data_IF_945027876680
#
_entry.id   IF_945027876680
#
_cell.length_a   1.000
_cell.length_b   1.000
_cell.length_c   1.000
_cell.angle_alpha   90.00
_cell.angle_beta   90.00
_cell.angle_gamma   90.00
#
_symmetry.space_group_name_H-M   'P 1'
#
loop_
_entity.id
_entity.type
_entity.pdbx_description
1 polymer ?
#
# COMPACT_ATOMS: atom_id res chain seq x y z
N UNK A 1 23.64 -17.06 14.03
CA UNK A 1 22.24 -16.19 13.26
C UNK A 1 22.98 -15.27 12.65
N UNK A 2 22.73 -15.04 11.39
CA UNK A 2 23.45 -13.75 10.79
C UNK A 2 22.04 -12.51 10.97
N UNK A 3 22.16 -11.71 11.20
CA UNK A 3 22.15 -10.18 11.23
C UNK A 3 21.49 -9.19 10.74
N UNK A 4 20.87 -8.96 9.27
CA UNK A 4 20.57 -8.03 8.85
C UNK A 4 19.73 -6.66 8.54
N UNK A 5 20.36 -5.68 8.46
CA UNK A 5 19.95 -4.21 8.74
C UNK A 5 19.82 -3.69 7.60
N UNK A 6 18.32 -2.66 6.81
CA UNK A 6 18.69 -2.21 5.64
C UNK A 6 18.18 -1.09 6.07
N UNK A 7 18.56 0.16 5.82
CA UNK A 7 17.70 1.41 6.21
C UNK A 7 17.76 2.12 4.70
N UNK A 8 17.48 1.35 3.64
CA UNK A 8 16.47 1.87 2.08
C UNK A 8 15.64 1.28 1.90
N UNK A 9 14.79 1.38 2.99
CA UNK A 9 13.39 0.86 3.00
C UNK A 9 12.29 2.12 3.41
N UNK A 10 11.28 1.96 2.98
CA UNK A 10 10.15 2.84 3.29
C UNK A 10 8.92 1.83 3.29
N UNK A 11 7.82 2.34 4.27
CA UNK A 11 6.67 1.57 4.43
C UNK A 11 5.57 2.63 4.46
N UNK A 12 4.68 1.96 3.25
CA UNK A 12 3.52 2.97 2.69
C UNK A 12 2.38 2.07 3.28
N UNK A 13 1.66 2.76 3.62
CA UNK A 13 0.30 2.37 4.53
C UNK A 13 -1.14 2.51 3.48
N UNK A 14 -1.90 1.27 3.67
CA UNK A 14 -3.08 1.80 3.13
C UNK A 14 -4.29 1.26 4.81
N UNK A 15 -5.08 2.36 4.78
CA UNK A 15 -5.88 2.70 5.95
C UNK A 15 -7.71 3.28 5.53
N UNK A 16 -8.20 2.26 6.42
CA UNK A 16 -9.54 2.23 6.03
C UNK A 16 -10.30 1.19 7.06
N UNK A 17 -11.40 1.69 7.33
CA UNK A 17 -12.51 1.16 7.66
C UNK A 17 -13.11 0.46 7.38
N UNK A 18 -13.74 0.59 5.92
CA UNK A 18 -14.20 -0.33 4.88
C UNK A 18 -13.03 -1.49 4.83
N UNK A 19 -11.87 -1.79 5.05
CA UNK A 19 -10.93 -2.93 4.60
C UNK A 19 -11.36 -4.15 5.51
N UNK A 20 -12.10 -4.34 6.67
CA UNK A 20 -12.55 -5.20 7.26
C UNK A 20 -14.34 -6.12 6.63
N UNK A 21 -14.74 -5.24 5.85
CA UNK A 21 -16.06 -5.69 4.99
C UNK A 21 -15.81 -5.67 3.77
N UNK A 22 -14.43 -5.13 3.15
CA UNK A 22 -14.57 -5.45 1.58
C UNK A 22 -12.98 -5.87 1.33
N UNK A 23 -13.40 -7.45 0.95
CA UNK A 23 -12.35 -8.39 0.30
C UNK A 23 -11.80 -7.51 -1.25
N UNK A 24 -10.52 -7.56 -1.11
CA UNK A 24 -10.03 -7.18 -2.15
C UNK A 24 -9.77 -5.72 -2.58
N UNK A 25 -9.21 -4.95 -1.18
CA UNK A 25 -9.08 -3.85 -0.83
C UNK A 25 -7.12 -3.96 -1.58
N UNK A 26 -6.56 -5.49 -0.31
CA UNK A 26 -4.89 -5.29 -0.69
C UNK A 26 -4.84 -6.00 -1.66
N UNK A 27 -5.67 -6.75 -2.53
CA UNK A 27 -5.30 -7.08 -3.98
C UNK A 27 -5.46 -5.84 -4.48
N UNK A 28 -6.04 -4.76 -4.70
CA UNK A 28 -6.16 -3.65 -5.35
C UNK A 28 -4.75 -3.02 -4.91
N UNK A 29 -4.52 -2.57 -4.22
CA UNK A 29 -3.15 -2.15 -3.22
C UNK A 29 -1.91 -2.82 -4.39
N UNK A 30 -2.15 -4.60 -4.28
CA UNK A 30 -1.03 -5.23 -4.69
C UNK A 30 -0.36 -4.76 -6.21
N UNK A 31 -1.95 -5.10 -6.59
CA UNK A 31 -2.02 -4.65 -8.04
C UNK A 31 -1.42 -3.31 -8.73
N UNK A 32 -1.79 -2.23 -8.31
CA UNK A 32 -1.25 -0.84 -8.44
C UNK A 32 0.23 -1.22 -7.99
N UNK A 33 0.70 -1.71 -7.28
CA UNK A 33 2.12 -1.78 -6.86
C UNK A 33 2.74 -2.11 -7.87
N UNK A 34 2.58 -3.36 -8.45
CA UNK A 34 2.73 -4.70 -9.37
C UNK A 34 2.72 -3.60 -10.88
N UNK A 35 1.81 -3.40 -11.15
CA UNK A 35 1.58 -2.32 -12.62
C UNK A 35 3.01 -1.13 -12.79
N UNK A 36 2.96 -0.70 -11.57
CA UNK A 36 4.47 0.20 -11.82
C UNK A 36 5.78 -0.71 -11.11
N UNK A 37 5.85 -1.79 -11.34
CA UNK A 37 7.06 -2.64 -11.33
C UNK A 37 7.85 -2.46 -9.74
N UNK A 38 7.02 -2.01 -8.63
CA UNK A 38 7.25 -1.81 -7.12
C UNK A 38 7.33 -3.23 -6.79
N UNK A 39 8.66 -3.82 -6.45
CA UNK A 39 8.25 -5.11 -5.82
C UNK A 39 7.74 -4.63 -3.96
N UNK A 40 7.83 -5.61 -3.47
CA UNK A 40 7.09 -6.14 -1.83
C UNK A 40 8.29 -6.43 -0.83
N UNK A 41 8.47 -6.03 -0.64
CA UNK A 41 10.11 -6.72 0.52
C UNK A 41 9.15 -7.73 1.74
N UNK A 42 8.09 -6.68 2.18
CA UNK A 42 7.44 -7.28 3.32
C UNK A 42 5.92 -7.10 3.51
N UNK A 43 5.18 -7.36 3.95
CA UNK A 43 3.72 -7.57 4.33
C UNK A 43 3.37 -7.42 5.63
N UNK A 44 2.50 -6.54 6.47
CA UNK A 44 2.43 -6.38 7.70
C UNK A 44 0.67 -5.85 7.38
N UNK A 45 -0.42 -6.24 8.21
CA UNK A 45 -1.79 -6.36 8.31
C UNK A 45 -2.54 -6.09 9.47
N UNK A 46 -3.50 -5.56 9.98
CA UNK A 46 -4.37 -5.31 10.74
C UNK A 46 -5.80 -5.06 10.27
N UNK A 47 -7.05 -5.35 10.96
CA UNK A 47 -7.87 -5.35 10.44
C UNK A 47 -8.49 -3.90 9.74
N UNK A 48 -7.81 -2.93 9.94
CA UNK A 48 -7.94 -1.85 8.82
C UNK A 48 -6.87 -0.61 8.33
N UNK A 49 -6.27 -1.59 7.95
CA UNK A 49 -4.39 -1.35 7.77
C UNK A 49 -3.86 -2.30 6.85
N UNK A 50 -3.28 -2.04 5.91
CA UNK A 50 -1.96 -3.14 4.76
C UNK A 50 -0.90 -2.40 4.84
N UNK A 51 0.10 -2.55 5.49
CA UNK A 51 1.47 -2.32 5.21
C UNK A 51 2.42 -2.62 3.90
N UNK A 52 2.75 -2.33 3.15
CA UNK A 52 4.21 -2.50 2.57
C UNK A 52 5.23 -2.43 2.80
N UNK A 53 6.29 -3.03 2.80
CA UNK A 53 7.95 -2.65 2.81
C UNK A 53 8.06 -2.86 1.56
N UNK A 54 9.07 -1.54 1.01
CA UNK A 54 9.47 -1.32 -0.31
C UNK A 54 10.99 -0.59 -0.62
N UNK A 55 11.65 -1.07 -1.61
CA UNK A 55 12.77 0.17 -1.57
C UNK A 55 12.38 1.53 -1.72
N UNK A 56 13.44 2.25 -1.03
CA UNK A 56 13.07 3.50 -0.45
C UNK A 56 12.85 4.54 -1.31
N UNK A 57 13.64 4.57 -2.71
CA UNK A 57 13.88 4.91 -4.34
C UNK A 57 12.18 5.44 -4.51
N UNK A 58 11.06 4.11 -4.59
CA UNK A 58 9.94 4.19 -4.77
C UNK A 58 8.85 4.50 -4.26
N UNK A 59 9.27 5.49 -2.92
CA UNK A 59 8.72 5.87 -2.02
C UNK A 59 6.72 7.01 -2.23
N UNK A 60 7.46 7.94 -3.50
CA UNK A 60 6.69 8.62 -4.27
C UNK A 60 5.95 8.20 -4.84
N UNK A 61 6.35 7.47 -5.69
CA UNK A 61 5.45 6.66 -6.84
C UNK A 61 4.45 5.72 -6.26
N UNK A 62 4.74 4.79 -5.33
CA UNK A 62 4.04 4.00 -4.30
C UNK A 62 2.99 4.88 -3.59
N UNK A 63 3.35 5.70 -3.16
CA UNK A 63 2.33 6.97 -2.53
C UNK A 63 1.09 7.18 -3.68
N UNK A 64 1.68 7.93 -4.93
CA UNK A 64 0.93 8.78 -5.92
C UNK A 64 0.16 7.67 -6.78
N UNK A 65 1.24 6.41 -6.86
CA UNK A 65 -0.09 5.27 -7.06
C UNK A 65 -1.04 4.70 -6.28
N UNK A 66 -1.02 4.39 -4.98
CA UNK A 66 -1.93 4.52 -3.89
C UNK A 66 -2.77 5.12 -4.18
N UNK A 67 -2.91 6.13 -3.98
CA UNK A 67 -3.93 7.58 -3.46
C UNK A 67 -4.51 7.54 -4.89
N UNK A 68 -4.34 7.43 -6.59
CA UNK A 68 -4.79 6.88 -7.51
C UNK A 68 -5.51 6.09 -7.67
N UNK A 69 -5.12 4.71 -7.30
CA UNK A 69 -6.08 3.66 -6.92
C UNK A 69 -7.10 3.58 -5.90
N UNK A 70 -6.80 4.27 -5.15
CA UNK A 70 -8.36 4.82 -4.07
C UNK A 70 -8.73 5.57 -4.21
N UNK A 71 -8.72 6.71 -5.74
CA UNK A 71 -9.12 8.08 -5.46
C UNK A 71 -9.29 8.85 -5.03
N UNK A 72 -8.25 8.99 -4.05
CA UNK A 72 -8.11 10.11 -3.11
C UNK A 72 -7.92 11.55 -3.57
N UNK A 73 -7.56 11.80 -4.92
CA UNK A 73 -7.00 12.86 -5.24
C UNK A 73 -8.52 13.39 -6.04
N UNK A 74 -9.79 12.09 -6.40
CA UNK A 74 -10.84 13.70 -6.47
C UNK A 74 -11.51 13.52 -5.12
N UNK A 75 -11.72 14.68 -4.82
CA UNK A 75 -12.04 15.44 -3.65
C UNK A 75 -13.68 15.19 -3.26
N UNK A 76 -14.39 14.53 -3.98
CA UNK A 76 -15.64 13.12 -3.54
C UNK A 76 -15.32 12.02 -2.90
N UNK A 77 -16.02 11.83 -1.99
CA UNK A 77 -15.58 10.46 -0.91
C UNK A 77 -16.28 9.50 -1.57
N UNK A 78 -16.11 8.01 -1.22
CA UNK A 78 -15.91 7.00 -2.29
C UNK A 78 -16.68 6.53 -1.32
N UNK A 79 -18.50 6.50 -1.46
CA UNK A 79 -19.94 6.17 -1.40
C UNK A 79 -19.76 5.33 -2.22
N UNK A 80 -19.48 4.00 -1.40
CA UNK A 80 -19.83 2.18 -1.89
C UNK A 80 -18.60 1.53 -2.85
N UNK A 81 -18.48 0.83 -1.63
CA UNK A 81 -18.06 -0.22 -1.66
C UNK A 81 -18.96 -1.26 -0.38
#
# INVERSE_FOLDING_TARGET
>A
EELNSNLNVSKVSIIGVGMRNHSGVASHAFRALADENINILMISTSEIKVTCLIDDKYTELAVRTLHKAFHLDEGEPLETL
#
